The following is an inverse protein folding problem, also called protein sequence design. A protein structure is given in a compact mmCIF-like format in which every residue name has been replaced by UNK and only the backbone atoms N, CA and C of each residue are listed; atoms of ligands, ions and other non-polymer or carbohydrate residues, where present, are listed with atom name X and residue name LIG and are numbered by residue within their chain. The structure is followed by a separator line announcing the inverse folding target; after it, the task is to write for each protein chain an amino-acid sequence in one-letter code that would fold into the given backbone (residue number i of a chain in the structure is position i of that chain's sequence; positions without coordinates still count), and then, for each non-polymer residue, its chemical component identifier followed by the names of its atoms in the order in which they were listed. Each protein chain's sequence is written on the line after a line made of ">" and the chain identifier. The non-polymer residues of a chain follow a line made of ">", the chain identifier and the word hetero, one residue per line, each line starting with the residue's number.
data_IF_979819601164
#
_entry.id   IF_979819601164
#
_cell.length_a   1.000
_cell.length_b   1.000
_cell.length_c   1.000
_cell.angle_alpha   90.00
_cell.angle_beta   90.00
_cell.angle_gamma   90.00
#
_symmetry.space_group_name_H-M   'P 1'
#
loop_
_entity.id
_entity.type
_entity.pdbx_description
1 polymer ?
#
# COMPACT_ATOMS: atom_id res chain seq x y z
N UNK A 1 29.61 -10.70 18.74
CA UNK A 1 28.93 -10.20 17.48
C UNK A 1 29.03 -8.44 18.17
N UNK A 2 29.40 -7.42 17.48
CA UNK A 2 29.31 -5.66 17.96
C UNK A 2 28.06 -5.16 17.85
N UNK A 3 27.39 -4.82 18.58
CA UNK A 3 26.18 -4.29 18.65
C UNK A 3 25.82 -3.02 17.78
N UNK A 4 25.90 -3.31 16.49
CA UNK A 4 25.88 -1.52 16.33
C UNK A 4 24.27 -0.77 16.33
N UNK A 5 24.96 0.31 17.12
CA UNK A 5 24.17 0.68 17.80
C UNK A 5 22.47 1.73 16.85
N UNK A 6 23.24 2.14 15.50
CA UNK A 6 22.58 2.75 14.77
C UNK A 6 22.62 1.78 12.91
N UNK A 7 21.20 1.95 12.74
CA UNK A 7 20.94 1.48 11.37
C UNK A 7 21.31 2.49 10.43
N UNK A 8 22.15 2.19 9.34
CA UNK A 8 22.22 3.12 8.11
C UNK A 8 21.76 2.70 6.73
N UNK A 9 21.25 3.42 5.55
CA UNK A 9 21.10 3.39 4.50
C UNK A 9 19.64 2.57 4.20
N UNK A 10 18.63 2.58 4.99
CA UNK A 10 17.21 2.29 4.93
C UNK A 10 16.34 2.76 5.95
N UNK A 11 15.32 2.53 5.84
CA UNK A 11 13.92 3.52 6.61
C UNK A 11 13.99 2.86 7.87
N UNK A 12 14.63 3.59 8.93
CA UNK A 12 14.23 3.05 10.37
C UNK A 12 13.16 2.65 10.67
N UNK A 13 12.66 1.40 12.00
CA UNK A 13 11.55 1.05 12.43
C UNK A 13 11.62 0.73 13.89
N UNK A 14 10.99 0.33 14.79
CA UNK A 14 10.40 0.14 16.08
C UNK A 14 11.79 0.54 17.11
N UNK A 15 12.26 -0.26 17.45
CA UNK A 15 13.49 1.06 18.77
C UNK A 15 14.68 1.72 17.81
N UNK A 16 14.60 1.64 16.48
CA UNK A 16 15.97 2.17 15.98
C UNK A 16 14.75 3.87 15.10
N UNK A 17 13.38 3.56 15.76
CA UNK A 17 12.96 5.01 15.29
C UNK A 17 13.14 6.15 16.50
N UNK A 18 13.71 7.19 16.70
CA UNK A 18 13.65 8.11 18.07
C UNK A 18 12.79 9.60 17.61
N UNK A 19 12.51 9.65 18.48
CA UNK A 19 11.40 10.92 18.66
C UNK A 19 10.12 11.42 17.60
N UNK A 20 9.67 12.27 17.13
CA UNK A 20 8.80 12.55 16.21
C UNK A 20 7.43 11.95 16.96
N UNK A 21 6.86 12.28 18.20
CA UNK A 21 5.88 11.94 18.91
C UNK A 21 5.11 12.78 18.33
N UNK A 22 5.38 14.53 18.29
CA UNK A 22 3.85 15.60 17.70
C UNK A 22 3.39 15.11 16.36
N UNK A 23 4.40 14.85 15.85
CA UNK A 23 4.45 14.55 13.86
C UNK A 23 3.73 13.37 13.65
N UNK A 24 3.62 12.34 14.57
CA UNK A 24 2.93 10.97 14.59
C UNK A 24 1.65 11.05 15.34
N UNK A 25 1.47 11.90 15.99
CA UNK A 25 0.53 12.16 16.38
C UNK A 25 -0.67 12.77 15.35
N UNK A 26 -0.35 13.78 14.82
CA UNK A 26 -0.85 14.62 13.92
C UNK A 26 -1.31 13.75 12.95
N UNK A 27 0.04 13.27 11.95
CA UNK A 27 -0.40 12.50 11.19
C UNK A 27 -1.17 11.20 11.19
N UNK A 28 -1.13 10.48 12.74
CA UNK A 28 -2.17 9.62 12.66
C UNK A 28 -3.64 9.60 13.01
N UNK A 29 -3.74 11.34 13.51
CA UNK A 29 -5.29 12.20 13.50
C UNK A 29 -5.76 12.37 11.70
N UNK A 30 -4.73 12.90 11.47
CA UNK A 30 -5.42 12.97 9.73
C UNK A 30 -5.59 11.75 9.15
N UNK A 31 -4.54 10.33 9.93
CA UNK A 31 -5.17 9.08 8.81
C UNK A 31 -6.47 8.91 9.31
N UNK A 32 -7.12 9.02 10.66
CA UNK A 32 -8.60 8.92 11.26
C UNK A 32 -9.53 9.67 10.60
N UNK A 33 -9.04 10.71 10.53
CA UNK A 33 -9.82 11.86 9.96
C UNK A 33 -9.72 12.19 8.45
N UNK A 34 -9.66 11.49 7.38
CA UNK A 34 -9.23 11.45 6.01
C UNK A 34 -8.60 12.63 5.67
N UNK A 35 -7.81 13.32 6.05
CA UNK A 35 -7.66 14.59 6.07
C UNK A 35 -6.43 14.04 4.98
N UNK A 36 -6.57 14.45 3.49
CA UNK A 36 -5.54 15.11 2.99
C UNK A 36 -3.98 15.36 3.36
N UNK A 37 -2.81 15.25 3.36
CA UNK A 37 -1.48 15.56 3.88
C UNK A 37 -0.34 15.18 2.86
N UNK A 38 -0.07 16.73 2.34
CA UNK A 38 1.68 16.45 1.86
C UNK A 38 2.51 16.76 2.99
N UNK A 39 3.66 15.88 3.13
CA UNK A 39 5.10 15.86 4.28
C UNK A 39 5.74 16.43 3.50
N UNK A 40 6.48 17.87 3.60
CA UNK A 40 7.58 18.23 3.39
C UNK A 40 8.81 18.26 4.10
N UNK A 41 9.96 17.97 3.60
CA UNK A 41 11.19 17.86 4.26
C UNK A 41 12.42 17.69 3.74
N UNK A 42 13.20 17.76 3.90
CA UNK A 42 14.90 17.49 2.99
C UNK A 42 15.06 16.14 2.57
N UNK A 43 15.63 15.33 1.89
CA UNK A 43 16.01 14.32 1.83
C UNK A 43 16.69 13.26 3.02
N UNK A 44 16.25 12.00 3.02
CA UNK A 44 16.81 11.67 4.08
C UNK A 44 16.77 11.97 5.75
N UNK A 45 15.14 12.88 5.84
CA UNK A 45 14.77 13.46 6.89
C UNK A 45 14.21 12.27 7.83
N UNK A 46 13.83 11.24 6.92
CA UNK A 46 12.57 10.14 8.09
C UNK A 46 11.40 9.97 7.52
N UNK A 47 11.09 10.77 6.61
CA UNK A 47 9.56 11.09 6.48
C UNK A 47 9.28 9.61 5.87
N UNK A 48 9.77 8.70 5.18
CA UNK A 48 9.02 7.59 4.98
C UNK A 48 9.09 6.44 5.79
N UNK A 49 9.78 6.59 6.87
CA UNK A 49 10.08 5.93 8.26
C UNK A 49 8.41 6.31 9.69
N UNK A 50 8.50 7.97 9.21
CA UNK A 50 7.25 8.11 9.91
C UNK A 50 5.94 7.77 9.80
N UNK A 51 5.72 8.15 7.69
CA UNK A 51 4.49 7.12 7.41
C UNK A 51 4.52 5.75 7.64
N UNK A 52 5.60 5.34 7.82
CA UNK A 52 5.42 3.63 7.55
C UNK A 52 5.01 3.42 9.12
N UNK A 53 5.17 3.78 10.54
CA UNK A 53 5.26 4.12 11.51
C UNK A 53 3.76 4.37 11.92
N UNK A 54 2.80 5.02 11.18
CA UNK A 54 1.94 5.91 11.27
C UNK A 54 0.90 4.99 10.61
N UNK A 55 1.33 4.49 9.58
CA UNK A 55 0.26 3.14 8.92
C UNK A 55 0.14 2.58 9.84
N UNK A 56 1.21 1.55 10.58
CA UNK A 56 1.10 0.63 11.45
C UNK A 56 0.36 0.44 12.47
N UNK A 57 0.67 2.05 13.40
CA UNK A 57 -0.36 2.52 14.15
C UNK A 57 -2.08 2.96 13.62
N UNK A 58 -1.99 3.32 12.75
CA UNK A 58 -3.66 3.49 11.80
C UNK A 58 -4.27 2.05 11.75
N UNK A 59 -4.11 1.13 11.33
CA UNK A 59 -4.16 -0.30 11.02
C UNK A 59 -5.40 -0.81 12.28
N UNK A 60 -6.50 -0.79 12.00
CA UNK A 60 -7.51 -1.21 12.49
C UNK A 60 -8.62 -2.02 11.59
N UNK A 61 -9.58 -2.53 12.94
CA UNK A 61 -10.55 -3.28 12.31
C UNK A 61 -11.46 -2.29 10.80
N UNK A 62 -11.36 -1.08 11.68
CA UNK A 62 -12.20 -0.08 10.70
C UNK A 62 -11.86 1.06 10.01
N UNK A 63 -10.38 0.75 10.03
CA UNK A 63 -9.39 1.20 9.10
C UNK A 63 -8.43 0.25 8.85
N UNK A 64 -8.15 0.23 7.51
CA UNK A 64 -7.36 -0.30 6.36
C UNK A 64 -6.70 0.82 5.82
N UNK A 65 -5.14 0.79 6.17
CA UNK A 65 -4.11 1.45 5.30
C UNK A 65 -3.64 1.35 4.34
N UNK A 66 -3.65 1.53 2.95
CA UNK A 66 -2.73 0.98 1.61
C UNK A 66 -1.28 1.60 1.66
N UNK A 67 -0.64 1.08 1.76
CA UNK A 67 0.94 1.96 1.58
C UNK A 67 1.16 1.23 -0.28
N UNK A 68 1.71 2.34 -1.07
CA UNK A 68 2.28 2.21 -1.81
C UNK A 68 3.71 3.05 -2.37
N UNK A 69 4.72 2.57 -2.75
CA UNK A 69 5.96 3.26 -2.95
C UNK A 69 5.63 3.52 -5.00
N UNK A 70 5.58 5.13 -5.54
CA UNK A 70 5.68 4.80 -6.53
C UNK A 70 6.73 5.58 -7.28
N UNK A 71 7.97 5.40 -6.41
CA UNK A 71 9.05 6.14 -7.12
C UNK A 71 9.83 5.45 -7.90
N UNK A 72 9.49 4.36 -8.32
CA UNK A 72 10.25 3.37 -9.27
C UNK A 72 8.95 3.52 -10.58
N UNK A 73 7.75 3.64 -10.24
CA UNK A 73 6.61 3.45 -11.71
C UNK A 73 7.44 4.52 -12.47
N UNK A 74 7.43 4.85 -13.95
CA UNK A 74 7.89 5.23 -15.00
C UNK A 74 6.47 5.77 -16.33
N UNK A 75 5.34 5.27 -16.03
CA UNK A 75 4.13 5.33 -16.85
C UNK A 75 3.41 5.69 -15.99
N UNK A 76 2.32 5.70 -16.48
CA UNK A 76 0.96 5.73 -15.64
C UNK A 76 0.75 4.52 -15.86
N UNK A 77 0.60 3.03 -16.85
CA UNK A 77 0.01 2.42 -16.82
C UNK A 77 1.38 1.62 -15.71
N UNK A 78 2.46 1.85 -15.34
CA UNK A 78 3.07 1.32 -14.45
C UNK A 78 2.08 1.45 -12.65
N UNK A 79 1.93 2.69 -13.02
CA UNK A 79 1.25 3.35 -11.99
C UNK A 79 0.26 2.38 -11.26
N UNK A 80 -1.35 2.41 -12.52
CA UNK A 80 -2.14 1.66 -12.48
C UNK A 80 -1.83 0.55 -11.96
N UNK A 81 -1.11 -0.77 -12.43
CA UNK A 81 -0.38 -2.28 -12.13
C UNK A 81 0.18 -2.09 -10.23
N UNK A 82 1.01 -0.87 -10.13
CA UNK A 82 0.85 -0.89 -8.97
C UNK A 82 0.01 -0.28 -7.68
N UNK A 83 -0.99 0.58 -8.39
CA UNK A 83 -1.73 0.58 -7.56
C UNK A 83 -2.97 -0.56 -7.20
N UNK A 84 -3.73 -1.13 -7.99
CA UNK A 84 -4.25 -2.05 -8.37
C UNK A 84 -3.85 -3.16 -7.45
N UNK A 85 -2.45 -3.53 -7.38
CA UNK A 85 -1.58 -4.31 -6.95
C UNK A 85 -2.13 -4.25 -5.50
N UNK A 86 -1.36 -2.71 -5.49
CA UNK A 86 -1.49 -2.71 -3.87
C UNK A 86 -2.38 -2.73 -3.36
N UNK A 87 -3.71 -2.42 -3.52
CA UNK A 87 -4.96 -2.42 -2.71
C UNK A 87 -5.41 -3.39 -2.67
N UNK A 88 -5.78 -4.44 -3.73
CA UNK A 88 -6.01 -5.72 -3.95
C UNK A 88 -5.50 -6.64 -2.85
N UNK A 89 -4.33 -6.25 -3.00
CA UNK A 89 -3.18 -7.22 -1.54
C UNK A 89 -3.47 -6.99 -0.47
N UNK A 90 -3.30 -5.51 -0.03
CA UNK A 90 -3.11 -5.31 1.37
C UNK A 90 -5.05 -5.42 1.78
N UNK A 91 -5.63 -5.41 0.87
CA UNK A 91 -7.13 -5.61 1.27
C UNK A 91 -7.99 -6.78 1.82
N UNK A 92 -6.91 -8.04 0.96
CA UNK A 92 -6.94 -8.86 1.20
C UNK A 92 -6.60 -9.70 2.19
N UNK A 93 -7.26 -10.87 2.58
CA UNK A 93 -6.77 -11.60 3.87
C UNK A 93 -6.20 -13.36 3.54
N UNK A 94 -6.59 -13.31 2.36
CA UNK A 94 -6.27 -14.81 1.69
C UNK A 94 -6.16 -14.44 0.14
N UNK A 95 -5.67 -15.61 -0.57
CA UNK A 95 -5.02 -15.58 -1.79
C UNK A 95 -5.78 -15.56 -2.73
N UNK A 96 -7.52 -16.21 -2.46
CA UNK A 96 -8.55 -16.78 -3.15
C UNK A 96 -9.20 -15.10 -3.08
N UNK A 97 -9.60 -14.46 -1.91
CA UNK A 97 -9.93 -13.17 -1.67
C UNK A 97 -9.78 -12.11 -2.79
N UNK A 98 -8.43 -11.86 -2.72
CA UNK A 98 -7.43 -11.50 -3.80
C UNK A 98 -7.82 -11.76 -5.18
N UNK A 99 -8.03 -12.97 -5.79
CA UNK A 99 -7.75 -13.47 -6.90
C UNK A 99 -9.98 -12.75 -7.28
N UNK A 100 -10.81 -13.44 -5.78
CA UNK A 100 -12.57 -13.42 -6.59
C UNK A 100 -12.33 -11.66 -6.80
N UNK A 101 -11.77 -10.87 -5.43
CA UNK A 101 -12.23 -9.13 -6.02
C UNK A 101 -10.98 -8.83 -7.09
N UNK A 102 -9.63 -9.43 -8.15
CA UNK A 102 -9.26 -9.49 -8.96
C UNK A 102 -10.21 -9.09 -10.33
N UNK A 103 -11.45 -10.55 -10.23
CA UNK A 103 -11.85 -11.32 -10.96
C UNK A 103 -13.17 -9.97 -10.72
N UNK A 104 -13.73 -9.46 -9.75
CA UNK A 104 -15.15 -9.06 -9.56
C UNK A 104 -14.88 -7.70 -10.12
N UNK A 105 -13.89 -6.71 -9.79
CA UNK A 105 -13.28 -5.14 -9.88
C UNK A 105 -13.06 -4.92 -10.51
N UNK A 106 -11.65 -5.84 -11.72
CA UNK A 106 -10.99 -5.53 -12.76
C UNK A 106 -11.51 -6.55 -14.33
N UNK A 107 -12.32 -7.23 -14.20
CA UNK A 107 -12.74 -8.43 -15.08
C UNK A 107 -13.05 -7.54 -16.55
N UNK A 108 -13.41 -6.36 -16.36
CA UNK A 108 -13.36 -5.42 -17.95
C UNK A 108 -11.91 -5.08 -18.19
N UNK A 109 -10.82 -5.45 -17.85
CA UNK A 109 -9.49 -4.84 -17.71
C UNK A 109 -8.63 -5.96 -18.43
N UNK A 110 -9.42 -7.71 -17.93
CA UNK A 110 -8.98 -8.52 -18.56
C UNK A 110 -7.15 -8.63 -17.67
N UNK A 111 -6.80 -8.65 -16.35
CA UNK A 111 -5.94 -8.84 -15.63
C UNK A 111 -4.98 -9.88 -16.20
N UNK A 112 -3.85 -10.15 -16.33
CA UNK A 112 -3.02 -10.99 -16.41
C UNK A 112 -2.19 -11.08 -15.00
N UNK A 113 -2.22 -12.42 -14.79
CA UNK A 113 -2.16 -12.82 -13.01
C UNK A 113 -1.10 -13.88 -13.55
N UNK A 114 0.10 -13.69 -12.81
CA UNK A 114 1.74 -14.28 -12.71
C UNK A 114 1.92 -15.02 -11.22
N UNK A 115 2.20 -16.17 -10.85
CA UNK A 115 1.99 -16.16 -9.64
C UNK A 115 3.75 -17.05 -9.92
N UNK A 116 4.65 -16.13 -8.81
CA UNK A 116 6.05 -17.18 -9.04
C UNK A 116 6.14 -18.08 -8.30
N UNK A 117 6.56 -19.30 -8.68
CA UNK A 117 6.74 -20.69 -7.79
C UNK A 117 8.80 -20.45 -7.92
N UNK A 118 9.08 -19.54 -6.72
CA UNK A 118 9.82 -19.74 -5.86
C UNK A 118 9.96 -20.65 -4.65
N UNK A 119 10.81 -21.79 -4.18
CA UNK A 119 10.97 -22.13 -3.20
C UNK A 119 11.39 -21.46 -1.78
N UNK A 120 11.67 -20.50 -1.58
CA UNK A 120 12.02 -19.93 -0.67
C UNK A 120 11.31 -17.97 -0.73
N UNK A 121 10.88 -17.89 -1.63
CA UNK A 121 9.92 -16.33 -1.53
C UNK A 121 8.69 -16.74 -1.65
N UNK A 122 8.02 -15.71 -0.67
CA UNK A 122 6.53 -15.44 -0.36
C UNK A 122 6.06 -15.01 -1.93
N UNK A 123 4.86 -15.99 -2.26
CA UNK A 123 4.67 -15.82 -3.73
C UNK A 123 4.31 -14.53 -3.93
N UNK A 124 4.92 -14.61 -4.97
CA UNK A 124 4.76 -13.46 -5.90
C UNK A 124 3.89 -13.20 -6.63
N UNK A 125 2.83 -12.87 -6.92
CA UNK A 125 1.51 -11.90 -7.10
C UNK A 125 1.81 -11.03 -7.97
N UNK A 126 2.17 -11.06 -9.35
CA UNK A 126 2.09 -10.13 -10.03
C UNK A 126 0.46 -9.61 -10.74
N UNK A 127 0.31 -8.60 -10.85
CA UNK A 127 -0.99 -8.15 -11.86
C UNK A 127 -0.44 -6.98 -13.06
N UNK A 128 -0.69 -7.43 -14.28
CA UNK A 128 -0.83 -6.65 -15.29
C UNK A 128 -1.74 -6.11 -15.92
N UNK A 129 -2.09 -4.75 -16.04
CA UNK A 129 -3.23 -4.45 -16.78
C UNK A 129 -3.38 -3.81 -18.02
N UNK A 130 -3.95 -3.52 -18.89
CA UNK A 130 -4.01 -2.99 -19.76
C UNK A 130 -5.47 -1.91 -20.52
N UNK A 131 -5.29 -0.92 -19.63
CA UNK A 131 -6.42 -0.33 -19.42
C UNK A 131 -6.94 0.36 -20.42
N UNK A 132 -8.23 0.44 -21.14
CA UNK A 132 -8.29 1.58 -21.90
C UNK A 132 -8.84 2.76 -20.85
N UNK A 133 -9.00 4.26 -21.88
CA UNK A 133 -9.34 5.18 -20.97
C UNK A 133 -10.58 5.04 -20.09
N UNK A 134 -11.74 4.55 -20.25
CA UNK A 134 -12.57 4.25 -19.87
C UNK A 134 -12.69 3.20 -18.38
N UNK A 135 -11.74 1.97 -18.81
CA UNK A 135 -11.06 1.77 -17.22
C UNK A 135 -10.18 2.61 -16.05
N UNK A 136 -9.92 3.98 -16.23
CA UNK A 136 -8.84 4.30 -15.39
C UNK A 136 -9.64 4.44 -13.98
N UNK A 137 -11.11 4.91 -14.44
CA UNK A 137 -11.61 5.30 -13.27
C UNK A 137 -12.20 4.07 -12.58
N UNK A 138 -12.53 3.25 -13.09
CA UNK A 138 -12.77 1.93 -12.32
C UNK A 138 -11.55 1.00 -11.69
N UNK A 139 -10.46 1.39 -11.90
CA UNK A 139 -9.37 1.17 -11.01
C UNK A 139 -9.17 2.00 -9.60
N UNK A 140 -8.92 3.46 -10.04
CA UNK A 140 -8.93 4.32 -9.14
C UNK A 140 -9.97 3.93 -7.76
N UNK A 141 -11.24 3.48 -8.29
CA UNK A 141 -12.50 3.00 -7.51
C UNK A 141 -12.22 2.17 -6.60
N UNK A 142 -11.33 1.37 -6.78
CA UNK A 142 -11.10 0.05 -6.13
C UNK A 142 -11.18 -0.12 -5.13
N UNK A 143 -10.42 1.09 -3.90
CA UNK A 143 -10.59 1.36 -2.72
C UNK A 143 -11.64 1.38 -2.09
N UNK A 144 -12.81 1.88 -2.85
CA UNK A 144 -14.01 2.61 -2.40
C UNK A 144 -15.04 1.38 -2.61
N UNK A 145 -14.84 0.38 -3.66
CA UNK A 145 -15.86 -0.82 -3.98
C UNK A 145 -15.42 -2.15 -2.99
N UNK A 146 -14.22 -2.21 -2.57
CA UNK A 146 -13.42 -2.98 -1.79
C UNK A 146 -14.31 -2.50 -0.47
N UNK A 147 -14.18 -1.51 -0.01
CA UNK A 147 -14.42 -0.95 1.49
C UNK A 147 -16.35 -1.35 1.75
N UNK A 148 -17.07 -0.85 0.91
CA UNK A 148 -18.04 -1.05 0.37
C UNK A 148 -19.05 -2.62 0.78
N UNK A 149 -18.25 -3.52 -0.40
CA UNK A 149 -18.19 -4.69 -0.54
C UNK A 149 -18.09 -5.36 1.19
N UNK A 150 -17.16 -5.19 1.91
CA UNK A 150 -16.85 -5.46 3.12
C UNK A 150 -17.04 -5.26 4.70
N UNK A 151 -17.77 -3.56 4.04
CA UNK A 151 -18.91 -3.34 5.05
C UNK A 151 -20.53 -4.20 5.02
N UNK A 152 -20.91 -4.98 3.72
CA UNK A 152 -22.24 -5.34 3.65
C UNK A 152 -22.04 -6.67 4.13
N UNK A 153 -20.65 -7.36 4.40
CA UNK A 153 -20.79 -9.09 4.61
C UNK A 153 -20.47 -9.11 6.48
#
# INVERSE_FOLDING_TARGET
>A
MENKPFVFGVATSGDNFTDRKKETARLLSNFRHGVNTVLISPRRWGKTSLVRKVCRLAQSDTLKVVYLDIFSCRSEREFYDAFASAVLKQTSSKLEEWMENARLFLSRISPKISLGTEPMTDFSISLELNPKADDVDDILQLPEKIAQKKVSM
#
